data_IF_926864043815
#
_entry.id   IF_926864043815
#
_cell.length_a   1.000
_cell.length_b   1.000
_cell.length_c   1.000
_cell.angle_alpha   90.00
_cell.angle_beta   90.00
_cell.angle_gamma   90.00
#
_symmetry.space_group_name_H-M   'P 1'
#
loop_
_entity.id
_entity.type
_entity.pdbx_description
1 polymer ?
#
# COMPACT_ATOMS: atom_id res chain seq x y z
N UNK A 1 19.39 7.24 -13.02
CA UNK A 1 18.08 6.55 -12.34
C UNK A 1 17.05 6.89 -13.24
N UNK A 2 16.58 5.75 -14.02
CA UNK A 2 15.69 5.75 -14.40
C UNK A 2 14.05 5.36 -14.13
N UNK A 3 13.85 5.82 -13.48
CA UNK A 3 12.10 5.61 -12.35
C UNK A 3 11.55 5.65 -13.50
N UNK A 4 10.19 4.55 -13.26
CA UNK A 4 9.09 4.52 -13.94
C UNK A 4 8.15 3.48 -12.91
N UNK A 5 6.91 4.17 -12.88
CA UNK A 5 5.95 3.62 -12.19
C UNK A 5 5.13 3.39 -12.83
N UNK A 6 4.42 1.61 -12.78
CA UNK A 6 3.89 1.15 -13.79
C UNK A 6 2.73 0.38 -12.75
N UNK A 7 1.42 0.66 -13.29
CA UNK A 7 0.32 -0.07 -12.96
C UNK A 7 1.13 -1.27 -12.60
N UNK A 8 0.24 -2.53 -11.86
CA UNK A 8 0.52 -3.70 -11.83
C UNK A 8 -0.67 -4.32 -12.48
N UNK A 9 0.04 -5.21 -13.38
CA UNK A 9 -1.22 -6.44 -14.33
C UNK A 9 -0.78 -7.75 -13.58
N UNK A 10 -1.43 -8.46 -12.77
CA UNK A 10 -1.06 -9.57 -12.64
C UNK A 10 -1.55 -10.62 -13.48
N UNK A 11 -2.04 -10.55 -14.58
CA UNK A 11 -2.20 -11.33 -15.50
C UNK A 11 -0.17 -11.72 -15.64
N UNK A 12 0.25 -10.86 -15.90
CA UNK A 12 1.79 -10.78 -16.53
C UNK A 12 2.33 -11.79 -15.60
N UNK A 13 3.23 -12.83 -15.61
CA UNK A 13 3.96 -13.69 -15.08
C UNK A 13 5.08 -12.28 -14.21
N UNK A 14 5.72 -12.03 -15.08
CA UNK A 14 7.05 -11.31 -14.29
C UNK A 14 6.41 -10.04 -14.05
N UNK A 15 5.90 -9.55 -13.76
CA UNK A 15 5.47 -8.39 -13.12
C UNK A 15 4.14 -8.93 -11.91
N UNK A 16 3.75 -9.95 -11.96
CA UNK A 16 3.41 -10.87 -11.00
C UNK A 16 4.45 -11.00 -10.02
N UNK A 17 5.25 -11.65 -10.25
CA UNK A 17 6.69 -12.42 -9.47
C UNK A 17 7.09 -11.13 -8.86
N UNK A 18 7.61 -9.80 -9.58
CA UNK A 18 8.27 -9.00 -9.13
C UNK A 18 7.37 -8.10 -7.55
N UNK A 19 5.86 -8.41 -8.19
CA UNK A 19 5.31 -7.35 -7.09
C UNK A 19 4.94 -8.40 -5.66
N UNK A 20 4.55 -9.66 -5.81
CA UNK A 20 5.01 -10.83 -4.86
C UNK A 20 6.49 -10.56 -4.64
N UNK A 21 7.35 -10.75 -5.11
CA UNK A 21 9.16 -10.58 -4.19
C UNK A 21 8.98 -9.55 -3.32
N UNK A 22 8.28 -8.08 -3.86
CA UNK A 22 8.29 -6.91 -3.06
C UNK A 22 7.57 -6.98 -1.89
N UNK A 23 6.22 -7.56 -2.04
CA UNK A 23 5.52 -7.54 -1.02
C UNK A 23 5.80 -8.93 0.51
N UNK A 24 6.83 -9.87 -0.05
CA UNK A 24 7.52 -10.32 0.57
C UNK A 24 8.37 -9.70 1.56
N UNK A 25 9.45 -9.11 0.50
CA UNK A 25 10.71 -8.40 1.35
C UNK A 25 9.74 -7.15 2.42
N UNK A 26 8.91 -6.36 2.05
CA UNK A 26 7.90 -6.00 3.24
C UNK A 26 7.22 -6.79 4.58
N UNK A 27 7.12 -8.06 4.05
CA UNK A 27 6.30 -8.92 5.51
C UNK A 27 7.64 -9.42 6.24
N UNK A 28 8.97 -9.27 5.16
CA UNK A 28 10.28 -9.53 6.40
C UNK A 28 11.06 -8.06 7.31
N UNK A 29 10.38 -7.16 7.06
CA UNK A 29 10.19 -6.24 7.84
C UNK A 29 9.43 -5.82 8.62
N UNK A 30 10.22 -5.19 10.05
CA UNK A 30 9.59 -6.10 11.67
C UNK A 30 8.42 -4.38 11.45
N UNK A 31 8.11 -3.75 10.57
CA UNK A 31 6.66 -2.51 10.37
C UNK A 31 6.32 -3.16 9.37
N UNK A 32 6.42 -4.34 8.66
CA UNK A 32 5.58 -5.69 7.79
C UNK A 32 4.89 -6.91 8.80
N UNK A 33 5.70 -6.82 9.73
CA UNK A 33 4.86 -8.25 10.19
C UNK A 33 6.35 -8.94 10.67
N UNK A 34 7.72 -9.33 10.17
CA UNK A 34 8.60 -9.19 10.40
C UNK A 34 8.98 -11.04 9.98
N UNK A 35 7.79 -11.76 9.82
CA UNK A 35 7.81 -13.06 9.53
C UNK A 35 7.70 -14.12 7.70
N UNK A 36 7.66 -12.79 6.75
CA UNK A 36 7.00 -12.98 5.74
C UNK A 36 5.88 -13.57 5.43
N UNK A 37 5.68 -13.52 4.16
CA UNK A 37 4.37 -13.91 3.65
C UNK A 37 4.14 -15.66 4.00
N UNK A 38 2.78 -16.13 4.31
CA UNK A 38 2.96 -17.27 4.37
C UNK A 38 2.58 -18.19 3.06
N UNK A 39 3.38 -19.66 3.03
CA UNK A 39 3.18 -20.59 1.61
C UNK A 39 1.54 -20.08 0.88
N UNK A 40 0.67 -19.90 1.63
CA UNK A 40 -0.61 -20.07 1.65
C UNK A 40 -0.76 -18.66 0.96
N UNK A 41 -0.34 -17.50 1.17
CA UNK A 41 -0.41 -16.38 0.64
C UNK A 41 0.28 -16.39 -0.66
N UNK A 42 1.89 -16.91 -0.83
CA UNK A 42 2.25 -16.59 -1.53
C UNK A 42 2.12 -17.24 -2.96
N UNK A 43 1.23 -18.54 -2.42
CA UNK A 43 0.55 -19.35 -4.00
C UNK A 43 -1.07 -18.67 -4.32
N UNK A 44 -1.81 -17.86 -3.46
CA UNK A 44 -2.74 -17.41 -3.86
C UNK A 44 -3.23 -16.23 -4.02
N UNK A 45 -2.30 -15.39 -3.52
CA UNK A 45 -2.49 -13.98 -3.54
C UNK A 45 -3.12 -13.37 -4.70
N UNK A 46 -1.78 -13.35 -5.57
CA UNK A 46 -2.06 -12.96 -7.15
C UNK A 46 -3.16 -13.34 -7.97
N UNK A 47 -3.76 -14.47 -8.03
CA UNK A 47 -5.06 -14.84 -8.17
C UNK A 47 -6.57 -14.51 -7.71
N UNK A 48 -6.25 -14.10 -6.26
CA UNK A 48 -7.19 -13.63 -6.10
C UNK A 48 -7.60 -11.93 -6.19
N UNK A 49 -6.04 -11.45 -5.91
CA UNK A 49 -6.09 -10.10 -6.49
C UNK A 49 -6.76 -9.48 -7.61
N UNK A 50 -6.60 -10.55 -8.76
CA UNK A 50 -7.22 -10.07 -10.30
C UNK A 50 -8.14 -10.13 -10.05
N UNK A 51 -8.99 -11.03 -9.28
CA UNK A 51 -10.91 -11.35 -9.25
C UNK A 51 -10.99 -10.39 -8.31
N UNK A 52 -10.34 -8.85 -7.91
CA UNK A 52 -10.89 -7.99 -7.11
C UNK A 52 -10.86 -6.76 -7.70
N UNK A 53 -12.03 -5.95 -8.30
CA UNK A 53 -11.90 -5.79 -9.03
C UNK A 53 -11.56 -4.02 -8.47
N UNK A 54 -11.41 -3.96 -7.34
CA UNK A 54 -11.13 -2.84 -6.49
C UNK A 54 -9.68 -2.55 -6.40
N UNK A 55 -8.85 -3.48 -6.34
CA UNK A 55 -7.46 -3.72 -6.14
C UNK A 55 -6.72 -2.31 -7.35
N UNK A 56 -5.94 -1.33 -6.52
CA UNK A 56 -5.30 -0.77 -7.66
C UNK A 56 -3.74 -1.11 -6.94
N UNK A 57 -2.63 -1.49 -8.03
CA UNK A 57 -1.51 -1.66 -7.36
C UNK A 57 -0.40 -0.36 -8.38
N UNK A 58 0.39 -0.62 -7.97
CA UNK A 58 2.26 -0.04 -8.75
C UNK A 58 2.92 -0.79 -8.27
N UNK A 59 4.35 -0.46 -9.54
CA UNK A 59 5.27 -1.00 -8.98
C UNK A 59 6.44 0.15 -9.55
N UNK A 60 7.56 0.60 -8.56
CA UNK A 60 8.30 1.25 -8.96
C UNK A 60 9.59 0.70 -9.91
N UNK A 61 9.95 0.99 -10.64
CA UNK A 61 11.25 -0.03 -11.72
C UNK A 61 12.37 1.74 -11.65
N UNK A 62 13.60 0.90 -11.19
CA UNK A 62 14.69 1.50 -11.77
C UNK A 62 15.39 0.33 -13.08
N UNK A 63 15.44 1.10 -13.93
CA UNK A 63 15.80 -0.01 -15.29
C UNK A 63 15.18 -1.20 -14.67
N UNK A 64 15.35 -2.26 -14.89
CA UNK A 64 14.58 -3.83 -15.36
C UNK A 64 14.63 -4.15 -13.70
N UNK A 65 15.02 -3.49 -12.50
CA UNK A 65 14.78 -3.82 -11.14
C UNK A 65 13.31 -2.99 -10.99
N UNK A 66 12.71 -3.52 -10.12
CA UNK A 66 11.13 -3.58 -9.12
C UNK A 66 11.88 -2.77 -7.66
N UNK A 67 11.99 -1.87 -7.29
CA UNK A 67 12.72 -1.25 -6.41
C UNK A 67 11.48 -0.96 -5.33
N UNK A 68 9.97 -0.62 -5.55
CA UNK A 68 8.86 -0.40 -4.46
C UNK A 68 7.45 -0.75 -5.03
N UNK A 69 6.80 -1.24 -4.46
CA UNK A 69 4.92 -0.93 -4.84
C UNK A 69 4.83 -0.31 -3.71
N UNK A 70 3.62 -0.20 -4.13
CA UNK A 70 1.97 0.19 -3.32
C UNK A 70 0.87 -0.77 -3.98
N UNK A 71 0.21 -0.89 -2.74
CA UNK A 71 -1.11 -1.77 -2.65
C UNK A 71 -2.43 -0.99 -2.41
N UNK A 72 -3.58 -0.55 -3.36
CA UNK A 72 -4.39 0.39 -2.64
C UNK A 72 -6.27 -0.51 -3.20
N UNK A 73 -6.65 -0.30 -2.23
CA UNK A 73 -8.02 -0.72 -2.18
C UNK A 73 -9.23 0.37 -2.10
N UNK A 74 -10.30 0.63 -2.88
CA UNK A 74 -11.07 0.83 -3.44
C UNK A 74 -12.28 0.96 -1.72
N UNK A 75 -12.76 2.28 -1.18
CA UNK A 75 -13.58 1.71 -0.39
C UNK A 75 -14.60 2.65 -0.61
N UNK A 76 -15.40 3.20 0.32
CA UNK A 76 -16.64 4.38 0.45
C UNK A 76 -16.80 5.18 1.59
N UNK A 77 -16.61 6.15 0.94
CA UNK A 77 -16.96 7.34 1.89
C UNK A 77 -18.68 7.33 2.23
N UNK A 78 -19.59 7.05 3.24
CA UNK A 78 -21.09 7.06 3.57
C UNK A 78 -21.17 8.44 3.54
N UNK A 79 -20.32 9.52 4.41
CA UNK A 79 -20.36 10.73 4.24
C UNK A 79 -20.31 11.59 3.75
N UNK A 80 -19.48 11.30 2.54
CA UNK A 80 -19.53 12.33 1.27
C UNK A 80 -19.85 11.58 -0.04
N UNK A 81 -20.66 10.57 0.29
CA UNK A 81 -21.36 9.74 -0.91
C UNK A 81 -20.58 9.52 -1.94
N UNK A 82 -19.18 8.77 -1.69
CA UNK A 82 -17.96 9.02 -2.94
C UNK A 82 -16.86 7.96 -2.48
N UNK A 83 -16.52 7.35 -3.75
CA UNK A 83 -15.28 6.64 -3.20
C UNK A 83 -14.11 6.95 -2.38
N UNK A 84 -13.43 6.42 -1.43
CA UNK A 84 -12.12 6.65 -1.37
C UNK A 84 -11.31 6.00 -1.36
N UNK A 85 -10.16 5.89 -1.50
CA UNK A 85 -8.89 4.76 -1.90
C UNK A 85 -7.75 4.80 -1.03
N UNK A 86 -7.75 3.73 -0.26
CA UNK A 86 -7.03 3.08 1.05
C UNK A 86 -5.54 2.47 0.57
N UNK A 87 -4.92 2.84 0.51
CA UNK A 87 -3.45 2.86 0.71
C UNK A 87 -3.11 1.75 1.74
N UNK A 88 -3.25 0.09 1.28
CA UNK A 88 -2.81 -0.43 2.05
C UNK A 88 -1.31 -1.12 2.50
N UNK A 89 -0.75 -0.78 1.65
CA UNK A 89 0.97 -1.35 1.92
C UNK A 89 1.90 -0.53 0.44
N UNK A 90 2.86 0.06 1.14
CA UNK A 90 3.72 1.10 0.32
C UNK A 90 4.94 0.64 1.13
N UNK A 91 6.16 -0.14 0.17
CA UNK A 91 7.17 -0.58 0.21
C UNK A 91 8.55 0.14 -0.74
N UNK A 92 9.34 0.49 -0.34
CA UNK A 92 10.73 0.11 -0.99
C UNK A 92 11.80 -0.37 -0.65
N UNK A 93 12.64 -1.08 -1.41
CA UNK A 93 13.68 -1.78 -0.92
C UNK A 93 14.20 -0.90 0.14
N UNK A 94 15.13 -1.51 0.71
CA UNK A 94 15.96 -0.86 2.35
C UNK A 94 17.14 -0.13 1.46
N UNK A 95 17.86 -0.55 0.17
CA UNK A 95 19.40 0.10 -0.58
C UNK A 95 18.46 1.32 -1.19
N UNK A 96 17.29 0.97 -1.52
CA UNK A 96 16.39 2.27 -2.72
C UNK A 96 16.23 3.66 -1.96
N UNK A 97 15.92 3.27 -0.30
CA UNK A 97 15.13 4.60 0.55
C UNK A 97 15.81 6.06 0.38
N UNK A 98 15.30 6.49 0.46
CA UNK A 98 16.06 8.52 0.15
C UNK A 98 15.90 8.80 -1.06
N UNK A 99 15.59 7.79 -1.79
CA UNK A 99 15.50 8.38 -3.57
C UNK A 99 14.33 9.04 -4.33
N UNK A 100 13.38 9.07 -3.44
CA UNK A 100 11.96 9.95 -4.06
C UNK A 100 11.04 8.67 -4.47
N UNK A 101 11.73 7.29 -3.99
CA UNK A 101 10.66 6.30 -4.58
C UNK A 101 9.38 6.52 -4.15
N UNK A 102 9.55 6.29 -2.61
CA UNK A 102 8.21 6.63 -1.93
C UNK A 102 7.08 7.57 -2.53
N UNK A 103 7.73 9.03 -2.85
CA UNK A 103 6.66 10.41 -3.22
C UNK A 103 6.32 9.75 -4.10
N UNK A 104 6.97 9.11 -5.19
CA UNK A 104 6.46 8.74 -6.55
C UNK A 104 5.38 7.58 -6.75
N UNK A 105 5.38 6.59 -5.57
CA UNK A 105 4.20 5.76 -5.65
C UNK A 105 3.06 6.66 -4.69
N UNK A 106 3.43 7.26 -3.72
CA UNK A 106 2.28 7.94 -3.60
C UNK A 106 1.45 9.18 -4.32
N UNK A 107 2.36 9.61 -5.04
CA UNK A 107 1.89 10.67 -6.51
C UNK A 107 0.69 9.77 -7.49
N UNK A 108 1.24 8.72 -7.41
CA UNK A 108 0.70 7.78 -8.46
C UNK A 108 -0.57 7.58 -7.69
N UNK A 109 -0.65 7.06 -6.56
CA UNK A 109 -1.61 7.34 -5.79
C UNK A 109 -2.86 7.94 -5.99
N UNK A 110 -2.44 9.10 -5.80
CA UNK A 110 -3.31 10.09 -5.90
C UNK A 110 -3.82 10.37 -6.84
N UNK A 111 -2.88 10.45 -8.43
CA UNK A 111 -3.83 10.50 -9.26
C UNK A 111 -4.34 9.17 -9.79
N UNK A 112 -4.27 8.31 -9.33
CA UNK A 112 -5.22 7.19 -9.36
C UNK A 112 -7.03 7.19 -8.36
N UNK A 113 -6.45 7.86 -7.44
CA UNK A 113 -7.84 8.36 -6.88
C UNK A 113 -8.93 9.69 -7.44
N UNK A 114 -7.94 10.88 -8.13
CA UNK A 114 -8.69 11.38 -8.85
C UNK A 114 -9.26 10.71 -10.33
N UNK A 115 -8.59 9.83 -10.54
CA UNK A 115 -9.07 9.20 -11.31
C UNK A 115 -10.62 8.32 -11.85
N UNK A 116 -10.57 7.69 -10.05
CA UNK A 116 -11.46 7.47 -9.75
C UNK A 116 -12.54 7.86 -9.02
N UNK A 117 -12.44 8.91 -9.28
CA UNK A 117 -13.52 10.21 -8.41
C UNK A 117 -13.86 9.78 -6.61
N UNK A 118 -12.37 9.33 -6.40
CA UNK A 118 -12.26 9.19 -4.99
C UNK A 118 -12.41 10.48 -3.97
N UNK A 119 -12.91 11.13 -2.95
CA UNK A 119 -12.77 12.10 -2.22
C UNK A 119 -11.99 11.96 -1.41
N UNK A 120 -11.04 11.10 -0.85
CA UNK A 120 -9.24 11.11 -0.08
C UNK A 120 -8.79 9.64 -0.45
N UNK A 121 -7.79 10.17 0.26
CA UNK A 121 -6.61 8.83 0.56
C UNK A 121 -7.01 8.69 2.00
N UNK A 122 -7.07 7.54 2.00
CA UNK A 122 -6.51 6.87 3.98
C UNK A 122 -5.24 6.25 4.01
N UNK A 123 -4.86 6.09 5.17
CA UNK A 123 -3.73 4.76 4.84
C UNK A 123 -3.63 4.33 6.67
N UNK A 124 -3.32 3.65 7.15
CA UNK A 124 -2.96 2.95 8.27
C UNK A 124 -1.42 3.09 8.59
N UNK A 125 -0.72 3.91 9.66
CA UNK A 125 0.86 3.79 9.65
C UNK A 125 1.00 3.48 11.79
N UNK A 126 1.89 2.93 11.84
CA UNK A 126 2.40 2.51 13.47
C UNK A 126 2.87 3.98 14.06
N UNK A 127 2.81 4.03 14.81
CA UNK A 127 2.69 5.61 15.72
C UNK A 127 4.28 5.43 15.59
N UNK A 128 5.15 4.56 15.76
CA UNK A 128 6.50 4.41 16.21
C UNK A 128 7.14 4.54 14.73
N UNK A 129 6.72 4.30 13.50
CA UNK A 129 7.04 4.65 12.39
C UNK A 129 7.40 5.70 11.70
N UNK A 130 8.43 6.39 12.37
CA UNK A 130 8.61 8.02 12.22
C UNK A 130 8.98 8.13 10.75
N UNK A 131 10.07 7.30 10.09
CA UNK A 131 10.12 7.68 8.84
C UNK A 131 8.71 7.50 8.03
N UNK A 132 8.35 6.51 8.04
CA UNK A 132 6.74 6.38 7.37
C UNK A 132 5.86 7.82 7.85
N UNK A 133 5.88 8.37 9.19
CA UNK A 133 4.99 9.45 9.02
C UNK A 133 5.75 10.48 8.77
N UNK A 134 6.70 11.43 8.39
CA UNK A 134 7.71 12.07 7.91
C UNK A 134 7.16 11.61 6.15
N UNK A 135 7.71 10.62 5.73
CA UNK A 135 6.81 10.64 3.95
C UNK A 135 5.68 10.89 4.02
N UNK A 136 4.79 10.57 4.97
CA UNK A 136 3.42 10.95 4.45
C UNK A 136 2.96 12.58 4.94
N UNK A 137 3.64 12.84 5.61
CA UNK A 137 3.57 14.26 6.20
C UNK A 137 3.99 15.05 5.31
N UNK A 138 5.15 15.14 4.20
CA UNK A 138 5.55 15.78 3.14
C UNK A 138 5.13 15.52 1.93
N UNK A 139 3.94 14.16 1.58
CA UNK A 139 3.07 14.10 0.48
C UNK A 139 1.77 14.50 1.06
N UNK A 140 1.16 15.46 2.53
CA UNK A 140 0.14 16.25 2.59
C UNK A 140 -1.17 15.43 3.46
N UNK A 141 -0.41 14.23 3.70
CA UNK A 141 -1.33 12.97 4.88
C UNK A 141 -0.83 13.52 6.12
N UNK A 142 -2.15 13.74 6.96
CA UNK A 142 -2.09 14.01 8.17
C UNK A 142 -3.20 13.37 9.07
N UNK A 143 -2.58 13.32 10.72
CA UNK A 143 -3.96 12.37 11.55
C UNK A 143 -5.09 12.91 11.26
N UNK A 144 -6.11 11.32 11.14
CA UNK A 144 -7.51 11.53 11.23
C UNK A 144 -8.07 12.55 12.58
N UNK A 145 -8.42 13.61 12.68
CA UNK A 145 -8.78 14.17 13.66
C UNK A 145 -10.50 14.62 14.01
N UNK A 146 -11.24 13.72 14.23
CA UNK A 146 -13.16 14.16 14.32
C UNK A 146 -13.37 15.62 15.25
N UNK A 147 -12.73 15.71 16.88
CA UNK A 147 -12.69 16.29 17.41
C UNK A 147 -11.37 16.35 18.35
N UNK A 148 -11.17 16.80 18.74
CA UNK A 148 -9.43 16.92 19.84
C UNK A 148 -10.09 16.45 21.11
N UNK A 149 -10.76 16.55 21.34
CA UNK A 149 -11.84 16.02 23.21
C UNK A 149 -12.50 15.07 22.70
N UNK A 150 -12.25 14.29 21.68
CA UNK A 150 -13.11 13.06 21.21
C UNK A 150 -12.03 11.62 21.17
N UNK A 151 -10.79 12.65 21.29
CA UNK A 151 -9.71 11.22 21.13
C UNK A 151 -9.03 11.19 19.64
N UNK A 152 -8.19 9.79 19.39
CA UNK A 152 -7.74 9.41 18.65
C UNK A 152 -8.63 8.11 18.05
N UNK A 153 -8.17 8.15 16.42
CA UNK A 153 -9.22 6.87 15.90
C UNK A 153 -8.21 5.78 16.34
N UNK A 154 -8.63 4.47 16.22
CA UNK A 154 -7.29 3.43 16.54
C UNK A 154 -8.51 2.28 15.62
N UNK A 155 -7.44 1.88 14.93
CA UNK A 155 -7.39 0.41 14.40
C UNK A 155 -7.53 -0.91 15.40
N UNK A 156 -8.76 -1.40 15.33
CA UNK A 156 -9.11 -2.37 15.67
C UNK A 156 -9.43 -3.45 15.13
N UNK A 157 -8.94 -4.89 15.81
CA UNK A 157 -9.73 -6.08 14.69
C UNK A 157 -9.84 -7.04 15.75
N UNK A 158 -10.45 -7.85 14.87
CA UNK A 158 -11.37 -9.23 15.45
C UNK A 158 -11.02 -10.57 14.48
N UNK A 159 -10.23 -11.64 14.98
CA UNK A 159 -9.74 -12.97 13.97
C UNK A 159 -10.87 -13.40 13.84
N UNK A 160 -11.31 -13.92 12.75
CA UNK A 160 -12.19 -14.76 12.72
C UNK A 160 -11.97 -16.15 12.53
N UNK A 161 -10.93 -16.42 12.32
CA UNK A 161 -10.41 -17.91 11.59
C UNK A 161 -9.10 -18.10 12.65
N UNK A 162 -8.93 -18.96 13.52
CA UNK A 162 -7.95 -19.31 14.74
C UNK A 162 -7.04 -20.24 14.15
N UNK A 163 -7.08 -20.97 12.99
CA UNK A 163 -6.37 -21.59 12.20
C UNK A 163 -5.47 -20.31 11.12
N UNK A 164 -4.06 -20.31 11.85
CA UNK A 164 -3.41 -18.99 10.42
C UNK A 164 -3.45 -20.81 9.12
N UNK A 165 -3.80 -19.83 8.26
CA UNK A 165 -3.53 -20.93 6.84
C UNK A 165 -2.35 -21.14 6.67
#
# INVERSE_FOLDING_TARGET
MSLRIVAVDLENPAISAAWLDLLDHYAHDPMGGGDGLTDYAKNHLAERLRALPTFHGALAWDGENAVGLINCFEGFSTFAAQPLLNIHDIVVRRERRGAGIGQALLDWAVTRARELGCCKLTLEVLSNNERALASYAQAGFAPYVLDPAAGHALLMQKILNEEKP
#
